data_IF_403014200023
#
_entry.id   IF_403014200023
#
_cell.length_a   1.000
_cell.length_b   1.000
_cell.length_c   1.000
_cell.angle_alpha   90.00
_cell.angle_beta   90.00
_cell.angle_gamma   90.00
#
_symmetry.space_group_name_H-M   'P 1'
#
loop_
_entity.id
_entity.type
_entity.pdbx_description
1 polymer ?
#
# COMPACT_ATOMS: atom_id res chain seq x y z
N UNK A 1 -16.99 -6.83 -5.22
CA UNK A 1 -16.01 -6.00 -5.66
C UNK A 1 -16.21 -5.56 -7.33
N UNK A 2 -16.56 -6.31 -8.04
CA UNK A 2 -16.96 -6.12 -9.30
C UNK A 2 -17.93 -5.55 -9.52
N UNK A 3 -18.62 -4.91 -8.60
CA UNK A 3 -20.18 -4.16 -9.20
C UNK A 3 -19.50 -2.50 -8.24
N UNK A 4 -18.82 -2.65 -7.24
CA UNK A 4 -17.89 -0.98 -6.58
C UNK A 4 -17.36 -0.52 -8.51
N UNK A 5 -16.25 -1.75 -9.02
CA UNK A 5 -15.50 -1.04 -9.96
C UNK A 5 -16.76 -0.59 -11.20
N UNK A 6 -18.03 -1.14 -11.32
CA UNK A 6 -18.69 -0.78 -12.78
C UNK A 6 -19.22 0.26 -11.72
N UNK A 7 -19.95 0.89 -10.47
CA UNK A 7 -19.99 1.96 -10.22
C UNK A 7 -19.12 3.04 -10.23
N UNK A 8 -17.76 2.94 -9.83
CA UNK A 8 -16.44 3.72 -10.13
C UNK A 8 -16.27 3.91 -11.44
N UNK A 9 -16.42 2.89 -12.39
CA UNK A 9 -16.36 2.92 -13.98
C UNK A 9 -18.07 4.23 -14.68
N UNK A 10 -18.68 4.07 -14.10
CA UNK A 10 -20.05 5.21 -14.45
C UNK A 10 -19.63 6.86 -13.62
N UNK A 11 -19.00 6.40 -12.59
CA UNK A 11 -18.32 7.89 -11.91
C UNK A 11 -17.80 8.56 -12.76
N UNK A 12 -16.56 7.74 -13.84
CA UNK A 12 -15.58 8.42 -14.35
C UNK A 12 -16.30 9.06 -15.71
N UNK A 13 -17.59 8.77 -15.99
CA UNK A 13 -18.21 9.42 -17.11
C UNK A 13 -18.54 11.11 -16.91
N UNK A 14 -18.97 10.80 -15.20
CA UNK A 14 -19.47 12.36 -15.31
C UNK A 14 -18.49 13.69 -15.12
N UNK A 15 -18.64 14.70 -15.69
CA UNK A 15 -17.79 15.95 -15.50
C UNK A 15 -17.05 16.42 -14.92
N UNK A 16 -17.64 16.57 -13.33
CA UNK A 16 -16.99 16.55 -12.36
C UNK A 16 -16.01 15.65 -11.43
N UNK A 17 -15.88 14.46 -12.16
CA UNK A 17 -14.89 13.72 -11.43
C UNK A 17 -13.71 13.85 -12.64
N UNK A 18 -12.34 14.19 -12.03
CA UNK A 18 -11.34 13.80 -12.60
C UNK A 18 -10.16 13.12 -11.71
N UNK A 19 -9.82 12.57 -12.67
CA UNK A 19 -8.36 12.05 -12.65
C UNK A 19 -7.48 12.42 -11.61
N UNK A 20 -6.72 11.20 -11.26
CA UNK A 20 -5.14 11.83 -10.48
C UNK A 20 -4.22 12.20 -11.23
N UNK A 21 -3.88 12.97 -11.38
CA UNK A 21 -2.68 13.20 -12.33
C UNK A 21 -2.09 12.11 -13.18
N UNK A 22 -1.51 11.62 -12.37
CA UNK A 22 -0.72 10.40 -12.50
C UNK A 22 -1.32 9.27 -12.65
N UNK A 23 -2.67 9.39 -12.83
CA UNK A 23 -3.89 7.90 -12.80
C UNK A 23 -4.35 8.00 -13.87
N UNK A 24 -4.18 9.32 -14.90
CA UNK A 24 -4.94 9.64 -15.80
C UNK A 24 -4.89 8.79 -17.83
N UNK A 25 -3.81 8.44 -17.52
CA UNK A 25 -4.10 7.24 -18.70
C UNK A 25 -3.77 5.95 -18.81
N UNK A 26 -3.84 5.58 -17.33
CA UNK A 26 -4.54 4.17 -17.15
C UNK A 26 -6.03 4.36 -16.70
N UNK A 27 -6.90 5.61 -16.89
CA UNK A 27 -7.83 5.56 -15.91
C UNK A 27 -8.07 4.62 -14.66
N UNK A 28 -7.21 4.91 -13.68
CA UNK A 28 -7.24 4.61 -12.72
C UNK A 28 -7.29 4.77 -11.51
N UNK A 29 -8.95 4.76 -11.14
CA UNK A 29 -10.08 4.95 -10.22
C UNK A 29 -9.78 4.14 -8.58
N UNK A 30 -9.35 2.98 -8.86
CA UNK A 30 -9.49 2.07 -7.25
C UNK A 30 -8.29 0.83 -7.92
N UNK A 31 -7.47 0.39 -6.59
CA UNK A 31 -7.01 -0.89 -6.32
C UNK A 31 -7.60 -1.64 -5.70
N UNK A 32 -8.18 -3.42 -5.52
CA UNK A 32 -8.55 -3.94 -4.35
C UNK A 32 -8.10 -5.26 -4.54
N UNK A 33 -7.53 -5.48 -3.07
CA UNK A 33 -7.05 -6.89 -2.93
C UNK A 33 -8.06 -7.61 -1.95
N UNK A 34 -8.45 -8.41 -1.78
CA UNK A 34 -9.43 -9.31 -0.73
C UNK A 34 -10.53 -7.89 -0.48
N UNK A 35 -10.23 -7.33 1.09
CA UNK A 35 -10.92 -6.50 2.14
C UNK A 35 -9.85 -5.39 1.66
N UNK A 36 -8.70 -4.89 0.93
CA UNK A 36 -8.01 -3.63 0.76
C UNK A 36 -8.21 -3.15 0.11
N UNK A 37 -8.40 -2.25 -0.41
CA UNK A 37 -9.28 -0.86 -1.13
C UNK A 37 -8.52 0.60 -1.27
N UNK A 38 -7.66 0.83 -2.11
CA UNK A 38 -7.08 2.03 -2.23
C UNK A 38 -8.11 2.75 -3.13
N UNK A 39 -8.28 3.83 -3.13
CA UNK A 39 -9.90 4.65 -3.98
C UNK A 39 -8.60 6.05 -4.48
N UNK A 40 -8.12 6.50 -5.92
CA UNK A 40 -7.37 7.65 -6.23
C UNK A 40 -8.63 8.38 -7.03
N UNK A 41 -8.26 9.63 -7.35
CA UNK A 41 -8.78 10.74 -7.66
C UNK A 41 -8.00 12.20 -7.46
N UNK A 42 -8.66 13.15 -8.32
CA UNK A 42 -7.74 14.23 -8.41
C UNK A 42 -7.49 15.37 -7.05
N UNK A 43 -7.28 15.84 -6.49
CA UNK A 43 -6.80 16.46 -5.30
C UNK A 43 -7.88 17.61 -5.03
N UNK A 44 -9.20 17.55 -5.33
CA UNK A 44 -9.83 18.35 -5.79
C UNK A 44 -11.75 18.01 -4.65
N UNK A 45 -12.09 18.84 -4.32
CA UNK A 45 -13.44 18.41 -3.87
C UNK A 45 -14.56 18.13 -4.29
N UNK A 46 -14.87 18.51 -5.75
CA UNK A 46 -16.01 17.93 -6.87
C UNK A 46 -15.52 16.25 -6.82
N UNK A 47 -14.01 15.98 -7.65
CA UNK A 47 -13.54 14.32 -7.89
C UNK A 47 -13.38 13.59 -6.24
N UNK A 48 -13.69 14.12 -5.18
CA UNK A 48 -13.53 13.31 -3.64
C UNK A 48 -14.80 13.47 -3.35
N UNK A 49 -15.86 14.16 -3.31
CA UNK A 49 -17.09 13.97 -2.93
C UNK A 49 -17.63 13.38 -3.86
N UNK A 50 -17.62 13.60 -5.20
CA UNK A 50 -18.33 11.79 -5.80
C UNK A 50 -17.87 10.95 -5.90
N UNK A 51 -16.57 11.12 -5.93
CA UNK A 51 -15.93 9.39 -5.27
C UNK A 51 -16.75 8.67 -3.90
N UNK A 52 -16.94 9.48 -2.78
CA UNK A 52 -17.39 9.04 -1.69
C UNK A 52 -19.07 8.94 -1.81
N UNK A 53 -19.81 9.53 -2.92
CA UNK A 53 -21.06 9.48 -2.89
C UNK A 53 -21.40 7.86 -3.94
N UNK A 54 -20.43 7.83 -4.73
CA UNK A 54 -20.29 6.37 -5.30
C UNK A 54 -19.97 5.54 -4.49
N UNK A 55 -18.89 5.65 -3.27
CA UNK A 55 -18.54 4.09 -2.28
C UNK A 55 -19.80 4.23 -1.33
N UNK A 56 -20.66 5.32 -0.81
CA UNK A 56 -21.79 5.31 -0.06
C UNK A 56 -22.83 4.54 -0.91
N UNK A 57 -22.96 4.45 -2.33
CA UNK A 57 -23.67 3.94 -2.87
C UNK A 57 -23.23 2.20 -2.83
N UNK A 58 -22.35 2.31 -2.96
CA UNK A 58 -21.75 1.05 -3.14
C UNK A 58 -22.55 -0.06 -1.57
N UNK A 59 -21.91 0.77 -0.78
CA UNK A 59 -22.04 0.29 0.95
C UNK A 59 -23.42 0.14 0.97
N UNK A 60 -24.27 0.95 0.84
CA UNK A 60 -26.10 0.94 1.27
C UNK A 60 -26.28 -0.73 -0.21
N UNK A 61 -26.04 -0.21 -1.40
CA UNK A 61 -26.42 -1.78 -1.86
C UNK A 61 -25.96 -3.04 -1.51
N UNK A 62 -24.48 -3.31 -1.18
CA UNK A 62 -23.58 -4.49 -0.98
C UNK A 62 -24.11 -5.22 0.42
N UNK A 63 -24.69 -3.97 1.25
CA UNK A 63 -24.44 -3.91 2.97
C UNK A 63 -23.07 -3.60 3.54
N UNK A 64 -21.95 -3.72 2.68
CA UNK A 64 -20.62 -3.71 3.06
C UNK A 64 -20.39 -2.42 3.99
N UNK A 65 -19.42 -2.51 4.70
CA UNK A 65 -19.24 -1.08 5.03
C UNK A 65 -17.49 -0.76 5.34
N UNK A 66 -16.95 0.34 5.21
CA UNK A 66 -15.79 0.37 5.20
C UNK A 66 -15.48 0.67 7.10
N UNK A 67 -14.60 -0.02 7.39
CA UNK A 67 -13.73 0.06 8.88
C UNK A 67 -13.21 1.29 8.96
N UNK A 68 -14.06 1.84 9.72
CA UNK A 68 -13.66 4.14 9.98
C UNK A 68 -11.88 3.72 10.88
N UNK A 69 -12.17 2.15 11.72
CA UNK A 69 -10.30 2.98 12.20
C UNK A 69 -9.31 2.30 12.04
N UNK A 70 -9.66 1.58 10.74
CA UNK A 70 -8.82 1.31 9.70
C UNK A 70 -8.53 2.04 8.20
N UNK A 71 -9.68 2.25 8.20
CA UNK A 71 -9.94 3.35 6.63
C UNK A 71 -9.53 4.84 6.78
N UNK A 72 -8.37 5.59 5.96
CA UNK A 72 -7.76 6.78 6.48
C UNK A 72 -8.04 7.47 4.79
N UNK A 73 -8.04 8.90 4.86
CA UNK A 73 -8.11 10.10 4.19
C UNK A 73 -6.21 10.39 3.83
N UNK A 74 -5.83 10.23 2.33
CA UNK A 74 -4.18 11.02 1.92
C UNK A 74 -4.95 11.87 1.23
N UNK A 75 -3.94 13.15 1.53
CA UNK A 75 -4.50 14.40 1.00
C UNK A 75 -2.95 15.34 0.62
N UNK A 76 -2.50 15.42 -0.54
CA UNK A 76 -1.47 16.14 -0.87
C UNK A 76 -1.62 17.56 -2.23
N UNK A 77 -0.97 18.35 -2.05
CA UNK A 77 -1.43 19.35 -2.74
C UNK A 77 -2.64 20.26 -2.73
N UNK A 78 -3.33 20.44 -1.97
CA UNK A 78 -4.78 20.72 -1.23
C UNK A 78 -4.93 22.10 -0.71
N UNK A 79 -5.24 22.50 -0.60
CA UNK A 79 -5.84 23.74 -0.07
C UNK A 79 -6.21 23.13 1.60
N UNK A 80 -5.69 23.61 2.74
CA UNK A 80 -6.12 23.43 3.82
C UNK A 80 -8.21 23.28 4.50
N UNK A 81 -8.56 24.63 3.56
CA UNK A 81 -10.07 24.43 4.04
C UNK A 81 -10.73 23.14 3.09
N UNK A 82 -10.42 22.88 1.79
CA UNK A 82 -10.62 21.92 1.12
C UNK A 82 -10.40 20.60 1.76
N UNK A 83 -9.04 20.13 2.49
CA UNK A 83 -8.58 19.06 3.53
C UNK A 83 -9.55 18.96 4.09
N UNK A 84 -10.23 19.76 4.97
CA UNK A 84 -10.99 19.84 6.45
C UNK A 84 -12.74 19.43 6.15
N UNK A 85 -12.85 20.20 4.44
CA UNK A 85 -14.47 19.58 3.87
C UNK A 85 -13.99 17.93 3.91
N UNK A 86 -13.09 17.75 3.12
CA UNK A 86 -13.13 16.42 2.67
C UNK A 86 -12.88 15.92 3.80
N UNK A 87 -12.55 15.24 5.19
CA UNK A 87 -11.91 14.80 6.28
C UNK A 87 -13.75 14.77 6.89
N UNK A 88 -14.25 16.01 6.87
CA UNK A 88 -15.54 16.00 7.83
C UNK A 88 -17.10 14.83 6.63
N UNK A 89 -16.47 15.00 5.16
CA UNK A 89 -17.74 14.77 4.66
C UNK A 89 -17.39 13.32 4.12
N UNK A 90 -16.04 12.89 4.58
CA UNK A 90 -15.45 11.03 4.10
C UNK A 90 -15.71 10.45 5.73
N UNK A 91 -15.60 11.10 6.93
CA UNK A 91 -15.80 10.68 8.00
C UNK A 91 -14.35 9.73 8.65
N UNK A 92 -13.59 9.45 8.01
CA UNK A 92 -11.84 9.31 7.57
C UNK A 92 -10.74 9.83 8.57
N UNK A 93 -10.07 9.61 9.28
CA UNK A 93 -8.89 10.03 9.63
C UNK A 93 -7.92 10.91 8.60
N UNK A 94 -7.39 11.80 8.53
CA UNK A 94 -6.25 12.43 7.78
C UNK A 94 -5.33 11.69 8.22
N UNK A 95 -4.06 11.24 7.47
CA UNK A 95 -3.11 10.80 7.47
C UNK A 95 -1.86 11.29 6.55
N UNK A 96 -0.70 10.72 6.46
CA UNK A 96 0.32 11.20 5.65
C UNK A 96 1.12 10.20 5.22
N UNK A 97 1.80 10.10 4.15
CA UNK A 97 3.16 9.09 4.04
C UNK A 97 3.71 8.79 4.34
N UNK A 98 4.35 7.92 4.53
CA UNK A 98 3.97 6.63 3.81
C UNK A 98 3.30 5.71 4.62
N UNK A 99 2.69 4.77 4.08
CA UNK A 99 1.60 4.12 4.87
C UNK A 99 1.92 2.42 4.10
N UNK A 100 1.65 1.14 4.92
CA UNK A 100 1.49 0.15 4.58
C UNK A 100 0.34 -0.62 3.67
N UNK A 101 0.50 -0.71 2.02
CA UNK A 101 -0.61 -1.93 1.51
C UNK A 101 0.58 -3.40 1.17
N UNK A 102 -0.74 -3.72 1.38
CA UNK A 102 -0.12 -5.77 1.24
C UNK A 102 1.62 -6.23 1.71
N UNK A 103 1.63 -5.62 3.03
CA UNK A 103 3.03 -5.45 3.59
C UNK A 103 4.01 -4.80 3.13
N UNK A 104 3.98 -3.52 2.41
CA UNK A 104 5.13 -2.51 1.68
C UNK A 104 4.68 -1.75 1.78
N UNK A 105 5.45 -0.53 2.47
CA UNK A 105 5.52 0.53 2.62
C UNK A 105 5.18 1.54 1.17
N UNK A 106 3.97 2.17 1.14
CA UNK A 106 3.46 2.75 -0.27
C UNK A 106 4.32 4.80 0.15
N UNK A 107 5.24 4.76 -0.53
CA UNK A 107 6.02 5.89 -0.46
C UNK A 107 5.48 7.26 -1.76
N UNK A 108 5.59 8.38 -1.31
CA UNK A 108 5.99 9.26 -2.73
C UNK A 108 6.87 9.49 -3.33
N UNK A 109 7.99 9.13 -2.21
CA UNK A 109 9.47 9.10 -3.12
C UNK A 109 10.16 7.85 -3.13
N UNK A 110 11.48 7.53 -3.40
CA UNK A 110 11.81 6.46 -3.31
C UNK A 110 12.34 6.27 -1.81
N UNK A 111 12.32 4.85 -1.70
CA UNK A 111 12.29 4.33 -0.48
C UNK A 111 13.59 4.05 -0.23
N UNK A 112 13.23 5.10 1.48
CA UNK A 112 15.02 5.40 2.27
C UNK A 112 15.09 4.06 2.80
N UNK A 113 16.31 3.74 3.52
CA UNK A 113 16.99 2.80 4.29
C UNK A 113 15.96 2.09 5.16
N UNK A 114 15.87 3.80 6.12
CA UNK A 114 14.80 3.39 7.31
C UNK A 114 13.43 2.76 7.05
N UNK A 115 12.99 2.94 5.87
CA UNK A 115 11.61 2.16 5.66
C UNK A 115 11.84 1.02 5.06
N UNK A 116 12.68 0.22 4.68
CA UNK A 116 13.49 -1.19 4.66
C UNK A 116 13.94 -1.61 5.57
N UNK A 117 14.29 -1.39 7.07
CA UNK A 117 14.75 -1.87 8.25
C UNK A 117 13.42 -2.92 8.81
N UNK A 118 12.18 -2.88 8.10
CA UNK A 118 10.80 -3.49 8.47
C UNK A 118 11.37 -5.10 7.85
N UNK A 119 12.06 -4.86 6.81
CA UNK A 119 12.31 -6.05 5.75
C UNK A 119 13.43 -6.79 6.43
N UNK A 120 14.58 -6.03 6.72
CA UNK A 120 15.99 -7.01 7.07
C UNK A 120 15.24 -7.48 8.92
N UNK A 121 14.28 -7.03 9.73
CA UNK A 121 14.10 -6.90 10.98
C UNK A 121 13.64 -8.54 10.72
N UNK A 122 12.30 -8.53 9.80
CA UNK A 122 11.74 -9.82 9.08
C UNK A 122 12.70 -10.90 8.73
N UNK A 123 13.72 -10.80 8.09
CA UNK A 123 14.59 -11.47 7.88
C UNK A 123 15.56 -12.08 9.08
N UNK A 124 15.88 -10.82 9.93
CA UNK A 124 16.72 -11.43 10.71
C UNK A 124 15.78 -12.13 11.88
N UNK A 125 14.37 -11.59 12.13
CA UNK A 125 13.55 -12.31 13.06
C UNK A 125 13.28 -13.71 12.86
N UNK A 126 13.46 -14.14 11.49
CA UNK A 126 13.43 -15.88 10.96
C UNK A 126 14.34 -16.85 10.98
N UNK A 127 16.14 -16.53 10.55
CA UNK A 127 17.30 -16.61 10.97
C UNK A 127 17.52 -16.70 12.90
N UNK A 128 16.82 -16.01 13.62
CA UNK A 128 17.04 -15.96 14.59
C UNK A 128 16.67 -17.62 15.31
N UNK A 129 15.19 -17.77 14.88
CA UNK A 129 14.21 -18.36 15.13
C UNK A 129 14.98 -20.03 14.90
N UNK A 130 15.62 -19.98 13.40
CA UNK A 130 16.34 -21.09 12.46
C UNK A 130 17.45 -21.72 13.39
N UNK A 131 18.24 -20.50 13.61
CA UNK A 131 19.46 -20.78 14.08
C UNK A 131 19.85 -21.40 15.64
N UNK A 132 18.13 -21.50 16.27
CA UNK A 132 18.37 -22.30 17.39
C UNK A 132 18.01 -23.92 17.26
N UNK A 133 17.79 -24.38 15.76
CA UNK A 133 17.90 -25.81 15.22
C UNK A 133 18.91 -25.79 15.18
N UNK A 134 19.35 -27.66 15.00
CA UNK A 134 20.12 -28.32 14.61
C UNK A 134 19.98 -28.06 13.09
N UNK A 135 20.32 -27.08 12.20
CA UNK A 135 20.61 -27.53 10.25
C UNK A 135 21.58 -27.52 10.05
N UNK A 136 21.69 -28.32 9.11
CA UNK A 136 23.06 -28.91 8.12
C UNK A 136 22.95 -27.21 7.20
N UNK A 137 24.31 -27.27 6.78
CA UNK A 137 24.41 -26.22 5.98
C UNK A 137 23.47 -26.36 4.70
N UNK A 138 23.10 -27.13 3.74
CA UNK A 138 22.28 -27.61 2.77
C UNK A 138 20.85 -26.69 3.22
N UNK A 139 20.53 -27.37 4.25
CA UNK A 139 19.26 -26.91 4.87
C UNK A 139 18.81 -25.62 5.00
N UNK A 140 20.27 -24.70 5.95
CA UNK A 140 20.38 -23.31 5.79
C UNK A 140 20.34 -22.89 4.39
N UNK A 141 21.51 -23.39 3.41
CA UNK A 141 20.90 -22.45 1.75
C UNK A 141 19.75 -22.78 1.38
N UNK A 142 19.14 -24.04 1.32
CA UNK A 142 17.72 -24.35 1.09
C UNK A 142 16.71 -22.86 1.53
N UNK A 143 17.20 -22.89 3.10
CA UNK A 143 15.60 -21.85 3.49
C UNK A 143 15.92 -20.56 2.97
N UNK A 144 17.49 -20.04 3.28
CA UNK A 144 17.69 -18.61 2.93
C UNK A 144 17.10 -18.55 1.39
N UNK A 145 17.43 -19.30 0.22
CA UNK A 145 16.44 -19.35 -1.54
C UNK A 145 15.53 -19.50 -1.24
N UNK A 146 14.50 -20.51 -0.78
CA UNK A 146 13.12 -20.15 -0.80
C UNK A 146 12.57 -19.29 -0.10
N UNK A 147 13.01 -18.75 1.36
CA UNK A 147 12.06 -18.21 2.03
C UNK A 147 12.66 -16.52 1.95
N UNK A 148 14.14 -16.16 2.79
CA UNK A 148 14.74 -15.27 2.43
C UNK A 148 14.83 -14.67 1.05
N UNK A 149 15.15 -14.66 0.10
CA UNK A 149 15.52 -14.41 -1.02
C UNK A 149 14.22 -14.41 -1.62
N UNK A 150 13.22 -14.55 -1.55
CA UNK A 150 11.54 -14.55 -1.66
C UNK A 150 11.11 -13.24 -0.91
N UNK A 151 11.03 -13.21 -0.03
CA UNK A 151 10.83 -11.71 0.94
C UNK A 151 11.69 -10.51 0.47
N UNK A 152 12.80 -10.96 0.30
CA UNK A 152 13.55 -9.83 -0.69
C UNK A 152 12.79 -9.56 -2.50
N UNK A 153 12.81 -10.60 -3.02
CA UNK A 153 12.05 -10.40 -4.32
C UNK A 153 10.99 -9.86 -4.15
N UNK A 154 10.25 -10.13 -3.61
CA UNK A 154 8.74 -9.37 -3.48
C UNK A 154 8.72 -7.72 -3.58
N UNK A 155 9.82 -7.53 -2.47
CA UNK A 155 10.09 -6.14 -2.04
C UNK A 155 10.64 -5.06 -3.56
N UNK A 156 11.57 -6.13 -3.88
CA UNK A 156 12.71 -5.73 -5.55
C UNK A 156 11.18 -5.21 -6.72
N UNK A 157 10.61 -6.14 -6.77
CA UNK A 157 9.41 -5.98 -7.99
C UNK A 157 8.66 -4.57 -7.18
N UNK A 158 8.37 -3.85 -6.39
CA UNK A 158 7.81 -2.90 -5.97
C UNK A 158 8.42 -1.82 -6.13
N UNK A 159 10.21 -1.73 -5.46
CA UNK A 159 11.21 -0.66 -5.21
C UNK A 159 12.35 -0.94 -5.93
N UNK A 160 13.62 -0.14 -5.95
CA UNK A 160 14.46 -0.31 -6.44
C UNK A 160 15.33 -0.03 -4.82
N UNK A 161 15.56 -0.86 -4.13
CA UNK A 161 16.02 -1.22 -2.99
C UNK A 161 17.65 -0.47 -3.01
N UNK A 162 17.89 0.22 -1.61
CA UNK A 162 19.13 1.01 -1.64
C UNK A 162 20.03 -0.15 -1.45
N UNK A 163 21.53 0.39 -1.96
CA UNK A 163 22.54 -0.40 -2.05
C UNK A 163 23.29 -0.75 -0.18
N UNK A 164 22.89 -0.03 0.78
CA UNK A 164 23.25 -0.50 2.05
C UNK A 164 22.08 -1.40 2.41
N UNK A 165 21.04 -1.87 2.22
CA UNK A 165 19.98 -2.60 2.79
C UNK A 165 20.11 -3.57 1.87
N UNK A 166 21.06 -3.70 0.83
CA UNK A 166 21.70 -4.79 -0.27
C UNK A 166 22.57 -5.48 0.16
N UNK A 167 23.07 -4.83 1.26
CA UNK A 167 24.28 -5.36 1.70
C UNK A 167 23.98 -5.69 3.38
N UNK A 168 23.01 -5.24 3.31
CA UNK A 168 22.88 -5.59 5.26
C UNK A 168 21.95 -6.91 4.90
N UNK A 169 21.20 -6.56 3.92
CA UNK A 169 20.98 -8.40 3.56
C UNK A 169 21.76 -9.68 3.34
N UNK A 170 22.38 -9.33 2.60
CA UNK A 170 23.79 -10.19 2.19
C UNK A 170 24.62 -10.55 3.48
N UNK A 171 24.96 -9.31 4.50
CA UNK A 171 25.53 -9.97 5.36
C UNK A 171 24.80 -11.15 6.05
N UNK A 172 23.14 -10.39 7.10
CA UNK A 172 22.84 -11.57 7.02
C UNK A 172 22.66 -12.76 6.76
N UNK A 173 22.47 -13.00 5.61
CA UNK A 173 22.13 -13.87 4.93
C UNK A 173 23.83 -14.97 5.25
N UNK A 174 24.70 -14.40 5.02
CA UNK A 174 26.46 -14.90 5.36
C UNK A 174 26.52 -15.25 6.88
N UNK A 175 25.93 -14.40 7.48
CA UNK A 175 25.89 -14.89 9.03
C UNK A 175 25.14 -15.82 9.96
N UNK A 176 23.90 -16.40 8.68
CA UNK A 176 23.00 -18.00 8.93
C UNK A 176 23.82 -18.76 8.13
N UNK A 177 24.62 -18.77 7.67
CA UNK A 177 25.19 -19.65 6.96
C UNK A 177 26.68 -20.55 7.75
#
# INVERSE_FOLDING_TARGET
MEYLSRILHKLTELPQFQYHPRCKDLKLTHLCFADDLILCCKGDYPSIYSLLQAFALFSKSSGLMANKSKSVVYCHGMDNADVTRVVEASGFVRSVLPFKYLGVPICSKKISAGQCDVLVDKMTARIKIWSTRNLSYTARMQLINSVLLSLHMYWAQVYILPKSVLLDITRICRAFL
#
